data_IF_230454426356
#
_entry.id   IF_230454426356
#
_cell.length_a   1.000
_cell.length_b   1.000
_cell.length_c   1.000
_cell.angle_alpha   90.00
_cell.angle_beta   90.00
_cell.angle_gamma   90.00
#
_symmetry.space_group_name_H-M   'P 1'
#
loop_
_entity.id
_entity.type
_entity.pdbx_description
1 polymer ?
#
# COMPACT_ATOMS: atom_id res chain seq x y z
N UNK A 1 -16.18 -36.40 34.15
CA UNK A 1 -16.88 -35.25 33.97
C UNK A 1 -15.88 -34.54 32.87
N UNK A 2 -16.46 -34.30 31.61
CA UNK A 2 -15.75 -33.12 30.56
C UNK A 2 -15.52 -31.96 30.92
N UNK A 3 -14.64 -31.52 30.89
CA UNK A 3 -14.69 -30.09 30.84
C UNK A 3 -14.93 -29.42 29.57
N UNK A 4 -15.93 -28.55 29.30
CA UNK A 4 -16.14 -27.88 27.56
C UNK A 4 -15.46 -27.04 27.89
N UNK A 5 -14.92 -27.08 27.28
CA UNK A 5 -13.64 -25.66 26.54
C UNK A 5 -14.97 -24.62 26.28
N UNK A 6 -15.49 -23.36 26.84
CA UNK A 6 -15.96 -22.05 26.37
C UNK A 6 -15.01 -21.70 25.34
N UNK A 7 -15.87 -22.12 24.05
CA UNK A 7 -15.57 -21.79 22.90
C UNK A 7 -15.69 -19.81 22.71
N UNK A 8 -15.19 -18.98 22.94
CA UNK A 8 -15.30 -17.69 22.67
C UNK A 8 -16.57 -17.12 21.85
N UNK A 9 -16.96 -16.66 21.88
CA UNK A 9 -17.65 -15.77 20.51
C UNK A 9 -16.76 -15.72 19.26
N UNK A 10 -17.39 -15.35 18.33
CA UNK A 10 -17.20 -14.99 17.18
C UNK A 10 -16.37 -14.53 16.74
N UNK A 11 -16.28 -13.10 17.68
CA UNK A 11 -15.56 -11.95 17.34
C UNK A 11 -13.80 -12.10 18.42
N UNK A 12 -13.98 -12.74 19.65
CA UNK A 12 -13.01 -13.09 20.21
C UNK A 12 -11.83 -13.87 19.49
N UNK A 13 -12.44 -14.96 18.84
CA UNK A 13 -11.74 -16.13 18.26
C UNK A 13 -11.37 -15.42 16.70
N UNK A 14 -12.03 -14.27 16.56
CA UNK A 14 -11.26 -13.66 15.17
C UNK A 14 -10.22 -12.44 15.63
N UNK A 15 -10.13 -12.07 16.86
CA UNK A 15 -9.49 -11.74 17.86
C UNK A 15 -8.17 -12.22 18.08
N UNK A 16 -8.22 -13.00 18.43
CA UNK A 16 -7.07 -14.24 18.83
C UNK A 16 -6.81 -15.01 17.53
N UNK A 17 -7.00 -15.00 16.75
CA UNK A 17 -5.95 -15.18 15.25
C UNK A 17 -5.46 -14.07 15.01
N UNK A 18 -5.75 -12.95 14.92
CA UNK A 18 -5.40 -11.77 14.34
C UNK A 18 -3.99 -11.75 15.48
N UNK A 19 -4.43 -11.66 16.72
CA UNK A 19 -2.96 -11.63 17.54
C UNK A 19 -2.23 -13.06 17.54
N UNK A 20 -2.21 -13.83 17.23
CA UNK A 20 -1.14 -14.77 16.79
C UNK A 20 -0.83 -15.10 15.55
N UNK A 21 -1.21 -14.54 14.84
CA UNK A 21 -0.54 -13.88 13.38
C UNK A 21 0.42 -13.06 12.88
N UNK A 22 0.17 -12.22 14.22
CA UNK A 22 0.73 -10.58 13.90
C UNK A 22 0.29 -9.52 12.88
N UNK A 23 -0.82 -10.12 12.59
CA UNK A 23 -1.87 -9.30 11.66
C UNK A 23 -3.00 -8.33 12.26
N UNK A 24 -2.69 -6.70 11.61
CA UNK A 24 -3.70 -5.95 12.08
C UNK A 24 -4.84 -6.13 11.07
N UNK A 25 -5.81 -5.47 11.60
CA UNK A 25 -7.09 -5.28 10.71
C UNK A 25 -7.03 -3.75 10.54
N UNK A 26 -6.96 -3.30 9.41
CA UNK A 26 -6.90 -1.85 8.84
C UNK A 26 -8.32 -0.97 8.03
N UNK A 27 -8.37 -0.21 8.37
CA UNK A 27 -9.59 0.77 7.37
C UNK A 27 -9.52 0.69 5.78
N UNK A 28 -10.41 1.06 5.55
CA UNK A 28 -10.62 1.06 3.47
C UNK A 28 -9.79 2.50 3.49
N UNK A 29 -9.47 3.43 3.70
CA UNK A 29 -8.91 4.69 4.03
C UNK A 29 -7.06 4.65 3.94
N UNK A 30 -6.88 3.52 5.28
CA UNK A 30 -5.60 3.54 5.53
C UNK A 30 -4.93 2.09 4.28
N UNK A 31 -6.10 1.31 3.80
CA UNK A 31 -5.67 0.06 2.79
C UNK A 31 -5.72 1.41 1.68
N UNK A 32 -6.43 2.31 1.16
CA UNK A 32 -5.99 3.36 -0.31
C UNK A 32 -5.28 3.78 0.03
N UNK A 33 -4.39 4.58 1.15
CA UNK A 33 -3.18 5.49 1.21
C UNK A 33 -1.59 4.54 0.60
N UNK A 34 -1.72 3.01 0.66
CA UNK A 34 -0.80 2.60 -0.11
C UNK A 34 -1.58 2.15 -1.28
N UNK A 35 -2.62 1.68 -2.04
CA UNK A 35 -2.56 0.86 -3.14
C UNK A 35 -3.97 1.73 -4.19
N UNK A 36 -4.22 2.93 -3.70
CA UNK A 36 -5.18 3.06 -4.59
C UNK A 36 -4.39 3.70 -6.12
N UNK A 37 -3.11 3.64 -6.19
CA UNK A 37 -2.23 3.93 -7.30
C UNK A 37 -1.87 2.24 -8.09
N UNK A 38 -1.73 1.33 -7.46
CA UNK A 38 -1.46 -0.25 -7.69
C UNK A 38 -2.80 -0.86 -8.46
N UNK A 39 -4.19 -0.24 -7.56
CA UNK A 39 -5.28 -1.00 -8.24
C UNK A 39 -5.78 -1.13 -9.60
N UNK A 40 -5.64 -2.19 -9.98
CA UNK A 40 -6.47 -2.87 -11.41
C UNK A 40 -7.88 -2.20 -11.58
N UNK A 41 -7.99 -1.18 -12.95
CA UNK A 41 -9.40 -1.32 -13.20
C UNK A 41 -10.33 -2.51 -13.31
N UNK A 42 -9.61 -3.50 -13.69
CA UNK A 42 -10.20 -4.99 -13.74
C UNK A 42 -10.40 -5.78 -12.35
N UNK A 43 -9.64 -5.63 -12.10
CA UNK A 43 -10.19 -5.82 -10.07
C UNK A 43 -11.32 -5.07 -9.46
N UNK A 44 -11.84 -4.15 -9.49
CA UNK A 44 -12.16 -3.27 -9.36
C UNK A 44 -13.79 -3.81 -9.98
N UNK A 45 -13.75 -4.05 -11.49
CA UNK A 45 -14.66 -4.96 -12.24
C UNK A 45 -15.03 -6.12 -11.55
N UNK A 46 -14.56 -7.09 -11.51
CA UNK A 46 -15.03 -8.47 -11.18
C UNK A 46 -14.58 -8.65 -9.36
N UNK A 47 -14.77 -7.93 -8.47
CA UNK A 47 -14.12 -8.42 -7.28
C UNK A 47 -14.90 -6.82 -6.33
N UNK A 48 -15.26 -7.12 -5.20
CA UNK A 48 -15.57 -6.20 -4.31
C UNK A 48 -14.72 -6.27 -2.90
N UNK A 49 -13.72 -5.24 -2.56
CA UNK A 49 -13.03 -5.65 -1.36
C UNK A 49 -13.39 -5.50 -0.24
N UNK A 50 -13.55 -6.08 1.04
CA UNK A 50 -14.42 -6.88 1.99
C UNK A 50 -13.66 -6.38 2.98
N UNK A 51 -12.53 -6.89 3.73
CA UNK A 51 -11.63 -6.89 4.87
C UNK A 51 -10.34 -6.23 4.19
N UNK A 52 -9.67 -5.53 5.00
CA UNK A 52 -8.52 -4.88 4.70
C UNK A 52 -7.28 -5.50 6.14
N UNK A 53 -5.88 -5.74 5.57
CA UNK A 53 -5.39 -6.70 6.75
C UNK A 53 -3.74 -6.00 6.40
N UNK A 54 -3.09 -5.64 7.59
CA UNK A 54 -1.33 -5.61 7.49
C UNK A 54 -0.46 -5.76 8.26
N UNK A 55 0.43 -6.43 7.81
CA UNK A 55 1.04 -6.43 9.36
C UNK A 55 1.56 -5.17 10.10
N UNK A 56 2.03 -5.71 11.09
CA UNK A 56 2.40 -4.23 12.62
C UNK A 56 3.04 -3.36 11.73
N UNK A 57 4.11 -4.07 10.66
CA UNK A 57 5.25 -3.18 10.37
C UNK A 57 4.51 -2.41 8.90
N UNK A 58 3.48 -2.35 8.33
CA UNK A 58 2.78 -2.44 7.19
C UNK A 58 3.84 -2.42 5.38
N UNK A 59 4.61 -3.43 5.51
CA UNK A 59 5.70 -4.04 4.72
C UNK A 59 4.46 -5.13 4.06
N UNK A 60 3.55 -5.43 4.46
CA UNK A 60 2.87 -6.68 3.83
C UNK A 60 1.38 -5.98 4.30
N UNK A 61 0.60 -5.98 3.14
CA UNK A 61 -1.17 -5.79 2.77
C UNK A 61 -2.07 -6.82 2.03
N UNK A 62 -2.74 -7.00 2.75
CA UNK A 62 -3.98 -8.11 2.11
C UNK A 62 -5.26 -7.77 2.22
N UNK A 63 -5.79 -8.04 1.30
CA UNK A 63 -7.58 -7.94 1.03
C UNK A 63 -8.36 -9.33 0.78
N UNK A 64 -9.19 -9.11 1.80
CA UNK A 64 -10.34 -10.28 1.37
C UNK A 64 -11.16 -9.77 -0.02
N UNK A 65 -11.69 -10.71 -0.95
CA UNK A 65 -12.30 -9.79 -1.93
C UNK A 65 -13.42 -11.18 -1.98
N UNK A 66 -14.66 -10.15 -2.65
CA UNK A 66 -15.49 -11.57 -3.29
C UNK A 66 -15.65 -11.10 -4.76
N UNK A 67 -16.29 -11.78 -5.72
CA UNK A 67 -15.76 -12.16 -6.75
C UNK A 67 -17.87 -11.80 -7.04
N UNK A 68 -17.48 -10.46 -7.92
CA UNK A 68 -19.15 -10.07 -8.74
C UNK A 68 -19.95 -11.25 -9.44
N UNK A 69 -19.39 -12.08 -9.73
CA UNK A 69 -19.88 -13.27 -10.82
C UNK A 69 -20.45 -14.32 -10.19
N UNK A 70 -19.53 -14.93 -9.68
CA UNK A 70 -19.68 -15.93 -9.19
C UNK A 70 -20.00 -16.45 -7.65
N UNK A 71 -19.93 -15.35 -6.91
CA UNK A 71 -20.11 -15.26 -5.56
C UNK A 71 -19.45 -15.72 -4.22
N UNK A 72 -18.39 -16.25 -4.73
CA UNK A 72 -17.24 -16.85 -4.32
C UNK A 72 -16.05 -15.91 -3.59
N UNK A 73 -15.13 -16.46 -2.79
CA UNK A 73 -14.28 -14.94 -1.99
C UNK A 73 -12.80 -15.72 -2.48
N UNK A 74 -11.86 -14.30 -2.48
CA UNK A 74 -10.55 -14.94 -2.39
C UNK A 74 -9.98 -13.77 -1.59
N UNK A 75 -8.90 -13.53 -1.54
CA UNK A 75 -7.96 -12.75 -1.33
C UNK A 75 -6.64 -12.33 -2.04
N UNK A 76 -6.26 -11.01 -1.68
CA UNK A 76 -4.67 -10.56 -2.50
C UNK A 76 -3.98 -10.17 -1.20
N UNK A 77 -2.83 -10.45 -1.74
CA UNK A 77 -1.54 -10.27 -0.71
C UNK A 77 -0.74 -9.18 -1.33
N UNK A 78 -0.20 -8.48 -1.40
CA UNK A 78 0.67 -7.00 -1.34
C UNK A 78 2.06 -7.36 -0.69
N UNK A 79 3.07 -7.02 -1.55
CA UNK A 79 4.47 -6.72 -0.82
C UNK A 79 4.84 -5.59 -1.76
N UNK A 80 6.40 -5.13 -1.32
CA UNK A 80 6.55 -4.00 -1.51
C UNK A 80 7.60 -4.49 -3.11
N UNK A 81 7.93 -4.06 -4.02
CA UNK A 81 9.06 -4.68 -5.28
C UNK A 81 10.47 -3.94 -4.88
N UNK A 82 11.12 -3.75 -5.95
CA UNK A 82 12.30 -2.59 -5.62
C UNK A 82 11.91 -1.57 -5.74
N UNK A 83 11.39 -1.17 -6.24
CA UNK A 83 10.81 0.64 -6.44
C UNK A 83 10.06 0.96 -4.72
N UNK A 84 10.11 -0.18 -4.25
CA UNK A 84 8.81 0.32 -3.11
C UNK A 84 7.36 0.43 -3.08
N UNK A 85 7.10 -0.15 -4.35
CA UNK A 85 5.23 -0.19 -4.76
C UNK A 85 5.04 -1.15 -4.16
N UNK A 86 3.87 -1.46 -3.89
CA UNK A 86 2.68 -2.46 -3.32
C UNK A 86 2.78 -3.09 -4.79
N UNK A 87 2.61 -4.53 -4.85
CA UNK A 87 2.66 -5.32 -5.65
C UNK A 87 2.26 -6.91 -5.16
N UNK A 88 1.05 -7.22 -6.47
CA UNK A 88 0.89 -8.72 -5.77
C UNK A 88 1.57 -9.65 -5.89
N UNK A 89 1.89 -10.61 -4.71
CA UNK A 89 2.54 -11.18 -4.16
C UNK A 89 2.22 -12.78 -3.88
N UNK A 90 1.10 -12.95 -3.40
CA UNK A 90 0.04 -14.17 -3.23
C UNK A 90 -1.30 -13.75 -3.54
N UNK A 91 -2.17 -14.56 -4.42
CA UNK A 91 -3.51 -14.47 -4.92
C UNK A 91 -3.90 -15.88 -4.70
N UNK A 92 -5.37 -15.79 -3.85
CA UNK A 92 -6.26 -16.76 -4.55
C UNK A 92 -7.57 -16.79 -4.38
N UNK A 93 -8.71 -17.71 -4.87
CA UNK A 93 -10.29 -17.48 -5.13
C UNK A 93 -10.61 -18.93 -4.90
N UNK A 94 -11.53 -18.75 -5.54
CA UNK A 94 -12.79 -19.74 -5.40
C UNK A 94 -12.87 -20.35 -4.30
N UNK A 95 -13.39 -19.60 -3.17
CA UNK A 95 -12.95 -20.07 -1.75
C UNK A 95 -14.52 -19.65 -0.95
N UNK A 96 -14.49 -20.61 -0.07
CA UNK A 96 -15.59 -19.86 1.19
C UNK A 96 -14.77 -18.64 1.40
N UNK A 97 -15.97 -17.34 2.39
CA UNK A 97 -15.51 -16.31 3.25
C UNK A 97 -14.66 -16.72 4.40
N UNK A 98 -15.10 -17.79 5.43
CA UNK A 98 -13.96 -18.46 6.08
C UNK A 98 -12.88 -18.96 5.48
N UNK A 99 -12.72 -19.82 4.41
CA UNK A 99 -11.62 -20.52 3.74
C UNK A 99 -10.49 -19.45 3.28
N UNK A 100 -11.37 -18.01 2.25
CA UNK A 100 -10.34 -17.28 1.72
C UNK A 100 -9.90 -16.54 3.08
N UNK A 101 -9.91 -16.34 4.14
CA UNK A 101 -9.84 -15.70 5.34
C UNK A 101 -8.54 -16.10 6.20
N UNK A 102 -8.76 -17.59 6.25
CA UNK A 102 -8.04 -18.03 6.91
C UNK A 102 -6.93 -18.55 5.97
N UNK A 103 -6.70 -18.88 4.62
CA UNK A 103 -5.61 -18.65 3.49
C UNK A 103 -4.73 -17.52 3.36
N UNK A 104 -5.81 -16.57 3.43
CA UNK A 104 -4.87 -15.18 3.69
C UNK A 104 -4.16 -14.63 5.01
N UNK A 105 -4.35 -14.97 5.89
CA UNK A 105 -3.92 -15.27 7.45
C UNK A 105 -2.52 -16.05 7.32
N UNK A 106 -2.68 -17.44 6.68
CA UNK A 106 -1.88 -18.28 6.13
C UNK A 106 -0.86 -17.62 5.45
N UNK A 107 -0.79 -17.50 4.36
CA UNK A 107 0.10 -16.29 3.35
C UNK A 107 0.46 -15.18 4.40
N UNK A 108 -0.07 -14.66 5.06
CA UNK A 108 0.78 -13.15 6.44
C UNK A 108 2.19 -14.21 6.77
N UNK A 109 1.49 -14.97 7.77
CA UNK A 109 2.36 -16.15 8.42
C UNK A 109 3.38 -16.77 7.24
N UNK A 110 3.05 -17.35 6.53
CA UNK A 110 4.44 -17.20 5.28
C UNK A 110 5.04 -16.44 5.22
N UNK A 111 4.85 -14.99 4.50
CA UNK A 111 5.50 -14.10 4.26
C UNK A 111 6.67 -13.23 5.62
N UNK A 112 5.83 -14.13 6.60
CA UNK A 112 6.52 -12.92 7.70
C UNK A 112 7.79 -13.69 8.36
N UNK A 113 7.35 -15.09 8.29
CA UNK A 113 8.29 -16.03 8.50
C UNK A 113 9.13 -16.04 7.28
N UNK A 114 9.68 -16.02 6.31
CA UNK A 114 10.63 -15.98 5.22
C UNK A 114 11.50 -14.85 5.85
N UNK A 115 11.00 -13.43 6.42
CA UNK A 115 11.91 -12.58 6.78
C UNK A 115 12.22 -12.11 5.16
N UNK A 116 11.69 -11.96 4.16
CA UNK A 116 11.55 -11.30 2.77
C UNK A 116 10.84 -10.00 3.03
N UNK A 117 11.75 -8.97 2.69
CA UNK A 117 11.23 -7.12 2.75
C UNK A 117 10.87 -6.71 1.41
N UNK A 118 11.65 -7.63 0.76
CA UNK A 118 11.11 -6.84 -0.77
C UNK A 118 10.66 -8.31 -2.21
N UNK A 119 9.63 -8.03 -2.72
CA UNK A 119 9.20 -9.24 -3.58
C UNK A 119 9.46 -8.59 -4.83
N UNK A 120 10.61 -8.82 -6.40
CA UNK A 120 10.80 -8.45 -6.93
C UNK A 120 9.67 -8.71 -8.30
N UNK A 121 9.16 -8.26 -9.17
CA UNK A 121 8.56 -8.28 -10.24
C UNK A 121 9.69 -8.92 -11.28
N UNK A 122 10.38 -9.10 -11.38
CA UNK A 122 11.35 -9.10 -12.69
C UNK A 122 10.94 -7.83 -13.64
N UNK A 123 10.25 -6.68 -13.38
CA UNK A 123 9.87 -5.88 -14.56
C UNK A 123 10.37 -4.07 -14.13
N UNK A 124 11.55 -4.58 -12.99
CA UNK A 124 11.95 -3.30 -11.78
C UNK A 124 13.46 -3.11 -12.87
N UNK A 125 14.09 -1.84 -13.16
CA UNK A 125 15.03 -1.43 -13.54
C UNK A 125 15.74 -1.39 -12.27
N UNK A 126 16.86 -2.06 -12.29
CA UNK A 126 17.28 -2.07 -10.83
C UNK A 126 17.99 -0.45 -10.74
N UNK A 127 18.45 0.02 -11.62
CA UNK A 127 19.22 1.24 -11.59
C UNK A 127 17.73 2.69 -11.22
N UNK A 128 17.00 2.57 -10.74
CA UNK A 128 15.89 2.96 -10.85
C UNK A 128 15.26 2.87 -9.33
N UNK A 129 15.84 2.97 -8.15
CA UNK A 129 15.33 2.98 -7.07
C UNK A 129 14.61 3.68 -6.76
N UNK A 130 13.13 3.66 -5.79
CA UNK A 130 11.92 4.79 -5.60
C UNK A 130 12.52 5.82 -5.35
N UNK A 131 12.62 7.25 -6.11
CA UNK A 131 12.95 8.58 -6.06
C UNK A 131 12.05 9.13 -4.22
N UNK A 132 13.15 9.23 -3.69
CA UNK A 132 12.99 10.07 -2.16
C UNK A 132 12.62 11.70 -2.01
N UNK A 133 11.26 12.27 -2.09
CA UNK A 133 11.44 13.37 -2.18
C UNK A 133 11.80 14.10 -0.96
N UNK A 134 11.88 13.65 0.50
CA UNK A 134 12.25 14.07 1.13
C UNK A 134 13.90 13.90 1.63
N UNK A 135 14.35 13.35 1.00
CA UNK A 135 16.01 13.60 1.46
C UNK A 135 16.62 14.26 0.57
N UNK A 136 16.95 15.58 1.26
CA UNK A 136 17.68 17.11 0.75
C UNK A 136 19.21 17.12 1.49
N UNK A 137 19.56 17.32 0.38
CA UNK A 137 21.44 17.95 1.03
C UNK A 137 21.63 19.54 0.81
N UNK A 138 20.07 20.16 0.04
CA UNK A 138 20.65 21.75 0.54
C UNK A 138 20.26 22.37 1.74
N UNK A 139 20.83 23.31 2.11
CA UNK A 139 20.75 23.67 3.47
C UNK A 139 19.63 24.84 3.40
N UNK A 140 18.83 24.92 4.26
CA UNK A 140 17.50 25.47 4.67
C UNK A 140 17.25 26.85 4.23
N UNK A 141 18.01 27.22 3.81
CA UNK A 141 17.73 29.12 3.25
C UNK A 141 17.82 29.15 1.83
N UNK A 142 18.18 27.61 1.06
CA UNK A 142 17.69 27.22 -0.50
C UNK A 142 16.34 26.47 -0.58
N UNK A 143 15.83 26.13 0.52
CA UNK A 143 14.82 25.32 0.32
C UNK A 143 13.23 26.19 0.20
N UNK A 144 12.47 25.73 -0.20
CA UNK A 144 11.44 26.48 -0.20
C UNK A 144 11.01 26.30 1.26
N UNK A 145 9.55 27.49 1.47
CA UNK A 145 9.46 27.60 3.04
C UNK A 145 8.39 26.36 3.61
N UNK A 146 7.66 26.05 2.45
CA UNK A 146 6.66 25.10 2.42
C UNK A 146 7.11 23.69 2.69
N UNK A 147 8.37 23.40 1.99
CA UNK A 147 9.16 21.96 1.85
C UNK A 147 9.71 21.71 3.69
N UNK A 148 10.21 23.09 3.71
CA UNK A 148 11.29 23.18 5.34
C UNK A 148 9.87 22.45 6.31
N UNK A 149 8.98 23.59 6.24
CA UNK A 149 8.11 23.45 7.21
C UNK A 149 7.25 21.89 7.01
N UNK A 150 6.93 21.41 5.76
CA UNK A 150 6.42 19.85 5.58
C UNK A 150 7.82 18.69 6.43
N UNK A 151 8.84 18.98 6.18
CA UNK A 151 9.59 18.17 6.58
C UNK A 151 10.16 18.46 8.23
N UNK A 152 9.77 19.36 8.93
CA UNK A 152 10.79 19.59 9.82
C UNK A 152 9.38 19.52 11.18
N UNK A 153 7.88 19.32 10.29
CA UNK A 153 6.80 19.70 12.02
C UNK A 153 6.24 18.22 12.00
N UNK A 154 6.09 17.43 13.00
CA UNK A 154 5.91 15.97 12.96
C UNK A 154 4.28 15.96 12.74
N UNK A 155 3.25 16.78 12.79
CA UNK A 155 1.89 17.09 12.02
C UNK A 155 2.02 16.25 10.85
N UNK A 156 2.67 16.42 10.35
CA UNK A 156 3.19 16.37 8.44
C UNK A 156 3.57 15.14 7.84
N UNK A 157 3.78 14.25 9.20
CA UNK A 157 4.19 12.93 8.38
C UNK A 157 3.23 12.24 8.27
N UNK A 158 1.77 12.03 8.32
CA UNK A 158 0.89 11.77 7.55
C UNK A 158 1.14 11.92 6.18
N UNK A 159 0.89 13.14 5.49
CA UNK A 159 0.93 13.73 4.39
C UNK A 159 2.42 13.42 3.60
N UNK A 160 3.21 13.53 4.50
CA UNK A 160 4.88 13.13 3.60
C UNK A 160 4.52 11.68 3.04
N UNK A 161 3.93 10.70 4.29
CA UNK A 161 4.30 9.23 3.79
C UNK A 161 3.11 9.21 2.45
N UNK A 162 2.19 9.45 2.26
CA UNK A 162 1.17 9.49 1.03
C UNK A 162 1.96 10.13 0.25
N UNK A 163 2.38 11.52 -0.07
CA UNK A 163 3.77 11.82 -1.32
C UNK A 163 4.38 10.74 -1.52
N UNK A 164 5.26 10.21 -0.41
CA UNK A 164 5.91 9.10 -1.06
C UNK A 164 5.54 7.86 -1.48
N UNK A 165 3.95 7.19 -1.08
CA UNK A 165 3.46 6.06 -1.91
C UNK A 165 3.16 7.09 -3.22
N UNK A 166 3.07 7.92 -3.27
CA UNK A 166 2.80 8.43 -4.63
C UNK A 166 3.40 8.72 -5.65
N UNK A 167 4.48 9.19 -5.32
CA UNK A 167 5.64 9.01 -6.17
C UNK A 167 6.70 7.75 -6.16
N UNK A 168 6.09 6.81 -5.75
CA UNK A 168 6.75 5.13 -6.08
C UNK A 168 6.03 4.91 -7.29
N UNK A 169 4.67 5.80 -7.49
CA UNK A 169 4.36 5.13 -9.03
C UNK A 169 4.59 6.56 -10.44
N UNK A 170 5.51 7.85 -9.67
CA UNK A 170 5.16 8.70 -10.55
C UNK A 170 6.74 8.03 -11.31
N UNK A 171 6.73 8.85 -12.59
CA UNK A 171 7.84 8.78 -13.78
C UNK A 171 8.14 10.18 -13.48
N UNK A 172 9.17 10.28 -13.52
CA UNK A 172 10.25 11.31 -13.42
C UNK A 172 10.87 12.05 -14.67
N UNK A 173 10.31 11.83 -16.04
CA UNK A 173 10.48 12.39 -17.35
C UNK A 173 11.60 12.90 -17.06
N UNK A 174 12.09 14.23 -16.65
CA UNK A 174 13.22 15.21 -16.72
C UNK A 174 14.16 15.46 -15.95
N UNK A 175 14.08 14.54 -14.73
CA UNK A 175 14.67 14.42 -13.61
C UNK A 175 14.77 15.65 -12.81
N UNK A 176 14.08 16.40 -12.89
CA UNK A 176 14.43 17.98 -12.42
C UNK A 176 13.27 17.34 -11.11
N UNK A 177 12.05 17.08 -10.82
CA UNK A 177 11.05 17.09 -9.93
C UNK A 177 11.22 16.99 -8.71
N UNK A 178 12.43 16.32 -8.23
CA UNK A 178 12.44 16.02 -6.73
C UNK A 178 13.49 18.04 -6.40
N UNK A 179 14.64 18.13 -7.11
CA UNK A 179 14.89 19.70 -6.78
C UNK A 179 13.87 20.98 -6.83
N UNK A 180 13.44 21.07 -7.90
CA UNK A 180 12.34 21.71 -8.20
C UNK A 180 10.89 21.54 -6.94
N UNK A 181 10.50 20.76 -6.66
CA UNK A 181 9.42 20.22 -5.60
C UNK A 181 10.52 20.81 -3.90
N UNK A 182 11.48 20.64 -3.91
CA UNK A 182 12.52 20.97 -2.91
C UNK A 182 12.70 22.67 -2.59
N UNK A 183 12.43 23.39 -3.74
CA UNK A 183 13.35 24.86 -3.86
C UNK A 183 11.54 25.87 -4.68
N UNK A 184 11.73 25.70 -5.75
CA UNK A 184 11.22 27.18 -6.66
C UNK A 184 9.89 27.10 -6.82
N UNK A 185 9.87 25.55 -7.22
CA UNK A 185 8.26 25.18 -7.81
C UNK A 185 7.25 24.46 -7.02
N UNK A 186 7.74 24.42 -5.50
CA UNK A 186 6.95 23.34 -4.01
C UNK A 186 5.61 23.06 -4.89
N UNK A 187 4.40 24.06 -5.39
CA UNK A 187 3.15 24.43 -5.39
C UNK A 187 3.00 24.14 -6.72
N UNK A 188 3.70 23.94 -7.75
CA UNK A 188 3.76 23.74 -8.91
C UNK A 188 3.96 21.88 -9.30
N UNK A 189 4.49 21.12 -8.24
CA UNK A 189 5.14 19.88 -7.94
C UNK A 189 3.95 19.42 -7.52
N UNK A 190 3.67 19.95 -6.09
CA UNK A 190 2.30 19.60 -5.55
C UNK A 190 1.09 19.52 -5.90
N UNK A 191 1.29 20.40 -7.35
CA UNK A 191 -0.69 20.12 -7.89
C UNK A 191 -0.38 18.96 -8.87
N UNK A 192 1.08 18.74 -9.74
CA UNK A 192 1.28 17.94 -10.76
C UNK A 192 1.03 16.50 -9.51
N UNK A 193 1.79 16.38 -8.41
CA UNK A 193 1.59 15.11 -7.96
C UNK A 193 0.03 14.63 -7.65
N UNK A 194 -0.49 15.65 -7.21
CA UNK A 194 -2.00 15.51 -6.97
C UNK A 194 -2.82 15.11 -8.17
N UNK A 195 -2.49 15.76 -9.33
CA UNK A 195 -3.34 15.51 -10.01
C UNK A 195 -3.06 14.29 -10.73
N UNK A 196 -1.87 13.84 -11.15
CA UNK A 196 -1.59 12.58 -11.36
C UNK A 196 -2.18 11.06 -10.17
N UNK A 197 -2.03 11.49 -9.34
CA UNK A 197 -2.72 9.81 -8.48
C UNK A 197 -4.32 10.25 -8.39
N UNK A 198 -4.75 11.72 -8.41
CA UNK A 198 -6.47 11.94 -8.66
C UNK A 198 -6.49 11.31 -9.97
N UNK A 199 -5.76 11.11 -11.11
CA UNK A 199 -6.32 10.71 -12.43
C UNK A 199 -6.03 9.16 -12.69
N UNK A 200 -5.04 8.74 -11.87
CA UNK A 200 -5.01 7.40 -11.77
C UNK A 200 -6.00 6.61 -10.80
N UNK A 201 -6.58 6.87 -9.66
CA UNK A 201 -7.37 6.64 -8.98
C UNK A 201 -9.00 6.62 -9.82
N UNK A 202 -9.06 7.81 -11.01
CA UNK A 202 -10.19 7.56 -12.08
C UNK A 202 -9.92 6.11 -13.12
N UNK A 203 -8.87 6.09 -12.91
CA UNK A 203 -8.50 4.45 -13.61
C UNK A 203 -8.01 5.30 -14.97
N UNK A 204 -8.27 6.77 -15.19
CA UNK A 204 -7.20 7.09 -16.08
C UNK A 204 -5.56 7.15 -16.25
N UNK A 205 -5.13 6.65 -17.58
CA UNK A 205 -3.67 6.52 -17.53
C UNK A 205 -3.08 7.93 -18.02
N UNK A 206 -1.98 8.01 -17.45
CA UNK A 206 -1.48 9.67 -18.11
C UNK A 206 -0.09 9.45 -18.25
N UNK A 207 -0.28 9.31 -19.91
CA UNK A 207 0.96 8.97 -20.19
C UNK A 207 2.02 10.82 -20.56
N UNK A 208 2.98 10.50 -20.27
CA UNK A 208 3.74 11.57 -20.18
C UNK A 208 4.97 11.65 -21.66
N UNK A 209 4.68 12.20 -22.29
CA UNK A 209 5.10 12.06 -23.46
C UNK A 209 6.55 13.34 -23.35
#
# INVERSE_FOLDING_TARGET
MGEARRKGTKAERVVALLDESGVVQITAERYNAFVAWTRSPIADAVGIELEFFSDKAETLIGVLIKDRFDRDFGFVMLGRDLKGRFRCIDVSCSMTRTNARRALFASFRKHVASGEAVFSQGDEKADKAGVDLFNTKLPVNQQHPAFHMLCSRPHWVPARAIMAEMMRHYVDVDGNFVEQFQTTAFDSRIWELYLYAALLELGLFVNKE
#
